data_IF_314250432044
#
_entry.id   IF_314250432044
#
_cell.length_a   1.000
_cell.length_b   1.000
_cell.length_c   1.000
_cell.angle_alpha   90.00
_cell.angle_beta   90.00
_cell.angle_gamma   90.00
#
_symmetry.space_group_name_H-M   'P 1'
#
loop_
_entity.id
_entity.type
_entity.pdbx_description
1 polymer ?
#
# COMPACT_ATOMS: atom_id res chain seq x y z
N UNK A 1 -16.80 4.34 -0.82
CA UNK A 1 -17.15 4.24 -1.96
C UNK A 1 -18.40 5.37 -2.05
N UNK A 2 -18.66 6.14 -3.14
CA UNK A 2 -19.15 7.63 -3.66
C UNK A 2 -20.01 6.76 -5.08
N UNK A 3 -20.52 5.81 -4.97
CA UNK A 3 -21.34 5.10 -6.73
C UNK A 3 -22.88 5.94 -6.32
N UNK A 4 -23.42 6.16 -7.83
CA UNK A 4 -25.11 6.71 -7.88
C UNK A 4 -25.16 5.79 -9.33
N UNK A 5 -26.07 4.71 -8.78
CA UNK A 5 -26.95 3.71 -10.10
C UNK A 5 -28.04 4.67 -10.29
N UNK A 6 -28.70 4.06 -11.76
CA UNK A 6 -29.67 4.19 -12.33
C UNK A 6 -30.39 2.75 -12.12
N UNK A 7 -31.57 2.84 -11.28
CA UNK A 7 -32.35 1.58 -11.41
C UNK A 7 -33.66 1.44 -11.89
N UNK A 8 -34.08 0.50 -12.63
CA UNK A 8 -35.82 0.44 -13.20
C UNK A 8 -36.16 -0.88 -12.68
N UNK A 9 -37.02 -0.40 -11.71
CA UNK A 9 -38.16 -1.64 -11.33
C UNK A 9 -39.65 -2.07 -12.17
N UNK A 10 -39.83 -1.17 -12.69
CA UNK A 10 -40.73 -1.28 -13.32
C UNK A 10 -42.13 0.03 -13.32
N UNK A 11 -41.33 0.77 -12.67
CA UNK A 11 -42.20 2.36 -12.55
C UNK A 11 -41.54 3.22 -13.01
N UNK A 12 -40.53 2.79 -13.59
CA UNK A 12 -39.99 3.75 -14.31
C UNK A 12 -38.50 4.34 -13.30
N UNK A 13 -37.25 4.93 -14.60
CA UNK A 13 -36.08 4.67 -13.83
C UNK A 13 -35.57 5.75 -12.55
N UNK A 14 -35.18 5.70 -11.36
CA UNK A 14 -34.69 6.38 -10.69
C UNK A 14 -33.36 6.27 -10.71
N UNK A 15 -32.91 7.16 -10.14
CA UNK A 15 -31.35 7.36 -9.54
C UNK A 15 -31.36 7.00 -7.62
N UNK A 16 -30.56 6.27 -7.49
CA UNK A 16 -30.13 5.76 -5.88
C UNK A 16 -28.44 5.80 -5.82
N UNK A 17 -28.25 6.46 -5.06
CA UNK A 17 -26.82 6.05 -4.21
C UNK A 17 -26.83 4.76 -4.00
N UNK A 18 -25.52 4.04 -4.23
CA UNK A 18 -25.57 2.47 -3.75
C UNK A 18 -25.14 2.47 -1.84
N UNK A 19 -24.74 3.55 -1.72
CA UNK A 19 -23.97 3.70 0.16
C UNK A 19 -25.56 3.57 0.56
N UNK A 20 -25.90 4.26 0.64
CA UNK A 20 -27.87 3.61 1.33
C UNK A 20 -28.33 2.43 1.40
N UNK A 21 -27.79 1.87 0.37
CA UNK A 21 -27.99 0.08 0.88
C UNK A 21 -27.06 -0.52 1.88
N UNK A 22 -25.90 0.39 2.26
CA UNK A 22 -24.86 -0.69 3.32
C UNK A 22 -25.18 -0.05 4.72
N UNK A 23 -26.05 -0.35 5.34
CA UNK A 23 -26.08 -0.66 6.79
C UNK A 23 -24.71 -0.95 7.72
N UNK A 24 -24.56 -0.66 8.93
CA UNK A 24 -23.63 -0.65 9.36
C UNK A 24 -23.60 -2.06 9.87
N UNK A 25 -24.14 -3.02 9.98
CA UNK A 25 -23.79 -4.40 9.92
C UNK A 25 -23.21 -4.92 9.41
N UNK A 26 -23.71 -4.75 7.63
CA UNK A 26 -23.01 -5.37 6.07
C UNK A 26 -21.77 -4.75 6.14
N UNK A 27 -21.45 -3.37 6.77
CA UNK A 27 -20.40 -2.64 6.43
C UNK A 27 -19.31 -3.32 7.81
N UNK A 28 -19.38 -3.85 8.80
CA UNK A 28 -18.81 -4.56 9.33
C UNK A 28 -18.22 -6.12 9.41
N UNK A 29 -19.49 -7.03 8.39
CA UNK A 29 -19.27 -7.93 7.93
C UNK A 29 -18.09 -7.64 6.57
N UNK A 30 -18.38 -6.90 5.79
CA UNK A 30 -17.48 -6.68 4.48
C UNK A 30 -16.19 -6.25 4.57
N UNK A 31 -15.84 -5.55 6.03
CA UNK A 31 -14.91 -5.38 7.24
C UNK A 31 -14.21 -7.05 7.28
N UNK A 32 -14.70 -7.98 7.72
CA UNK A 32 -14.21 -9.02 8.55
C UNK A 32 -13.67 -9.80 7.31
N UNK A 33 -15.17 -9.49 6.23
CA UNK A 33 -14.67 -10.78 4.78
C UNK A 33 -13.51 -10.47 4.34
N UNK A 34 -12.85 -9.35 4.33
CA UNK A 34 -11.93 -8.21 3.29
C UNK A 34 -10.94 -8.55 3.84
N UNK A 35 -10.93 -8.44 5.67
CA UNK A 35 -9.83 -9.02 6.41
C UNK A 35 -9.15 -10.53 6.20
N UNK A 36 -10.33 -11.65 6.51
CA UNK A 36 -10.68 -13.00 6.15
C UNK A 36 -9.95 -12.83 4.40
N UNK A 37 -10.09 -12.54 3.74
CA UNK A 37 -9.77 -12.82 2.55
C UNK A 37 -8.21 -12.26 2.23
N UNK A 38 -7.57 -11.59 2.46
CA UNK A 38 -6.06 -10.88 2.99
C UNK A 38 -5.58 -12.24 3.54
N UNK A 39 -5.88 -12.47 4.41
CA UNK A 39 -5.56 -13.75 5.33
C UNK A 39 -5.39 -15.22 4.77
N UNK A 40 -6.33 -15.07 3.78
CA UNK A 40 -6.44 -16.45 2.93
C UNK A 40 -5.48 -16.65 1.93
N UNK A 41 -5.20 -15.07 1.42
CA UNK A 41 -4.81 -15.29 -0.13
C UNK A 41 -3.20 -15.35 -0.10
N UNK A 42 -2.51 -15.19 1.40
CA UNK A 42 -1.26 -16.22 1.69
C UNK A 42 -0.78 -16.96 1.64
N UNK A 43 -2.24 -17.90 1.31
CA UNK A 43 -1.58 -19.39 1.66
C UNK A 43 -2.24 -20.20 -0.08
N UNK A 44 -2.43 -19.01 -1.06
CA UNK A 44 -2.92 -19.45 -2.10
C UNK A 44 -1.85 -19.79 -2.89
N UNK A 45 -1.13 -20.48 -3.70
CA UNK A 45 0.01 -21.26 -4.29
C UNK A 45 0.35 -20.13 -5.53
N UNK A 46 1.68 -19.48 -5.66
CA UNK A 46 1.77 -18.84 -6.67
C UNK A 46 3.52 -19.33 -7.30
N UNK A 47 3.61 -20.66 -8.60
CA UNK A 47 4.27 -20.84 -9.28
C UNK A 47 5.25 -22.24 -7.68
N UNK A 48 3.70 -23.15 -7.50
CA UNK A 48 3.67 -24.14 -6.73
C UNK A 48 3.63 -23.50 -5.13
N UNK A 49 4.13 -22.36 -4.85
CA UNK A 49 4.73 -21.98 -3.69
C UNK A 49 3.72 -20.96 -2.98
N UNK A 50 3.16 -21.44 -1.28
CA UNK A 50 2.20 -20.62 -0.91
C UNK A 50 2.96 -19.06 -1.31
N UNK A 51 1.78 -17.87 -1.45
CA UNK A 51 2.37 -16.79 -1.74
C UNK A 51 2.83 -15.76 -0.79
N UNK A 52 2.68 -16.38 0.35
CA UNK A 52 3.49 -16.10 1.72
C UNK A 52 5.22 -16.82 1.57
N UNK A 53 5.45 -17.19 0.65
CA UNK A 53 7.14 -17.83 0.54
C UNK A 53 7.34 -17.55 -0.55
N UNK A 54 6.92 -17.11 -1.53
CA UNK A 54 7.22 -17.10 -3.18
C UNK A 54 8.13 -16.53 -3.25
N UNK A 55 7.87 -14.77 -2.34
CA UNK A 55 8.34 -13.56 -2.79
C UNK A 55 9.45 -13.17 -1.32
N UNK A 56 10.45 -13.70 -1.45
CA UNK A 56 11.70 -13.28 -0.30
C UNK A 56 12.94 -12.30 -0.85
N UNK A 57 13.31 -11.66 0.20
CA UNK A 57 14.57 -10.91 -0.22
C UNK A 57 15.10 -10.86 1.41
N UNK A 58 16.68 -11.46 1.51
CA UNK A 58 17.31 -12.30 2.53
C UNK A 58 16.83 -12.72 3.12
N UNK A 59 16.29 -13.94 2.63
CA UNK A 59 15.01 -14.46 3.48
C UNK A 59 14.10 -14.17 4.36
N UNK A 60 14.05 -13.23 3.92
CA UNK A 60 12.65 -12.51 4.49
C UNK A 60 11.37 -12.58 3.70
N UNK A 61 9.97 -12.81 4.25
CA UNK A 61 9.15 -12.78 3.20
C UNK A 61 8.62 -11.56 2.91
N UNK A 62 8.59 -11.56 1.71
CA UNK A 62 7.62 -9.68 1.40
C UNK A 62 6.14 -9.39 1.82
N UNK A 63 5.76 -11.13 2.27
CA UNK A 63 4.07 -10.60 2.01
C UNK A 63 3.59 -9.75 3.25
N UNK A 64 4.26 -9.50 4.29
CA UNK A 64 4.13 -8.27 5.25
C UNK A 64 3.82 -7.09 4.85
N UNK A 65 4.79 -6.93 3.93
CA UNK A 65 4.35 -5.68 2.76
C UNK A 65 3.07 -5.68 1.98
N UNK A 66 2.66 -6.69 1.18
CA UNK A 66 1.71 -7.06 0.55
C UNK A 66 0.47 -6.80 0.73
N UNK A 67 0.41 -7.46 2.02
CA UNK A 67 -0.65 -7.78 3.34
C UNK A 67 -0.94 -6.10 3.68
N UNK A 68 0.14 -4.95 4.07
CA UNK A 68 -0.11 -3.91 4.23
C UNK A 68 -0.63 -2.39 3.33
N UNK A 69 0.09 -3.76 1.91
CA UNK A 69 -0.79 -2.62 0.70
C UNK A 69 -2.01 -2.58 0.54
N UNK A 70 -2.32 -4.15 0.60
CA UNK A 70 -4.06 -4.44 0.39
C UNK A 70 -4.92 -3.75 1.12
N UNK A 71 -4.16 -3.65 2.93
CA UNK A 71 -5.38 -2.97 3.93
C UNK A 71 -5.31 -1.66 3.12
N UNK A 72 -4.16 -0.30 2.96
CA UNK A 72 -3.72 0.81 2.63
C UNK A 72 -4.81 0.92 1.60
N UNK A 73 -4.60 0.14 0.24
CA UNK A 73 -5.32 0.57 -0.81
C UNK A 73 -7.13 0.35 -0.35
N UNK A 74 -7.48 -0.27 0.38
CA UNK A 74 -9.11 -0.60 0.68
C UNK A 74 -9.66 -1.71 -0.57
N UNK A 75 -8.93 -1.46 -1.37
CA UNK A 75 -9.45 -1.68 -3.16
C UNK A 75 -10.76 -3.18 -2.47
N UNK A 76 -9.97 -4.52 -2.24
CA UNK A 76 -10.23 -5.24 -1.34
C UNK A 76 -12.14 -5.27 -0.51
N UNK A 77 -11.72 -3.90 0.53
CA UNK A 77 -12.85 -3.77 1.52
C UNK A 77 -14.27 -3.29 0.67
N UNK A 78 -13.38 -2.16 0.06
CA UNK A 78 -14.83 -1.33 -1.07
C UNK A 78 -15.22 -2.19 -1.89
N UNK A 79 -14.61 -3.50 -2.68
CA UNK A 79 -15.17 -4.80 -3.31
C UNK A 79 -16.05 -5.49 -2.37
N UNK A 80 -15.68 -5.81 -1.27
CA UNK A 80 -16.86 -5.99 -0.62
C UNK A 80 -18.00 -5.40 0.02
N UNK A 81 -17.51 -4.44 0.22
CA UNK A 81 -18.58 -3.51 0.63
C UNK A 81 -19.67 -3.09 -0.73
N UNK A 82 -19.32 -2.71 -1.74
CA UNK A 82 -19.99 -2.54 -3.20
C UNK A 82 -20.94 -3.81 -3.60
N UNK A 83 -20.08 -5.36 -3.23
CA UNK A 83 -20.89 -6.31 -3.02
C UNK A 83 -22.23 -6.45 -2.02
N UNK A 84 -22.07 -6.10 -0.98
CA UNK A 84 -23.02 -5.70 -0.09
C UNK A 84 -23.82 -5.00 -0.62
N UNK A 85 -23.58 -4.17 -0.56
CA UNK A 85 -24.63 -2.89 -0.84
C UNK A 85 -25.61 -2.86 -2.24
N UNK A 86 -24.83 -3.35 -3.16
CA UNK A 86 -25.96 -3.98 -4.00
C UNK A 86 -26.67 -5.51 -3.94
N UNK A 87 -26.27 -5.80 -3.46
CA UNK A 87 -27.01 -6.79 -3.04
C UNK A 87 -28.43 -6.56 -2.34
N UNK A 88 -28.24 -5.75 -1.54
CA UNK A 88 -28.88 -5.38 -0.36
C UNK A 88 -30.14 -4.63 -1.00
N UNK A 89 -29.37 -4.03 -2.05
CA UNK A 89 -30.48 -2.86 -3.01
C UNK A 89 -31.20 -4.53 -4.08
N UNK A 90 -30.62 -5.16 -4.71
CA UNK A 90 -31.45 -6.06 -5.34
C UNK A 90 -32.65 -6.91 -4.41
N UNK A 91 -32.41 -7.11 -3.29
CA UNK A 91 -33.32 -7.47 -2.41
C UNK A 91 -34.11 -7.20 -2.04
N UNK A 92 -33.95 -5.46 -1.87
CA UNK A 92 -35.22 -4.63 -1.22
C UNK A 92 -35.71 -3.64 -2.27
N UNK A 93 -35.07 -3.50 -3.39
CA UNK A 93 -35.75 -3.06 -4.92
C UNK A 93 -36.45 -4.07 -6.38
N UNK A 94 -35.49 -4.75 -6.09
CA UNK A 94 -36.17 -5.96 -7.22
C UNK A 94 -35.66 -5.35 -8.56
N UNK A 95 -34.96 -4.67 -8.62
CA UNK A 95 -34.35 -4.15 -10.27
C UNK A 95 -34.50 -5.15 -11.33
N UNK A 96 -35.29 -4.41 -12.20
CA UNK A 96 -35.16 -5.18 -13.19
C UNK A 96 -34.24 -4.67 -14.67
N UNK A 97 -33.89 -3.92 -14.26
CA UNK A 97 -32.62 -3.15 -14.99
C UNK A 97 -31.54 -2.19 -14.37
N UNK A 98 -30.20 -2.31 -14.42
CA UNK A 98 -29.47 -0.98 -13.51
C UNK A 98 -28.07 -0.40 -14.29
N UNK A 99 -27.52 0.59 -14.43
CA UNK A 99 -26.95 1.07 -14.89
C UNK A 99 -26.08 2.36 -13.53
N UNK A 100 -24.59 1.84 -13.79
CA UNK A 100 -24.12 2.74 -13.18
C UNK A 100 -23.41 4.49 -13.41
N UNK A 101 -24.03 5.00 -13.15
CA UNK A 101 -24.53 6.67 -13.85
C UNK A 101 -23.52 7.63 -13.22
N UNK A 102 -22.79 7.42 -11.83
CA UNK A 102 -21.76 8.18 -11.25
C UNK A 102 -20.87 6.90 -10.54
N UNK A 103 -19.57 7.09 -10.49
CA UNK A 103 -19.05 5.74 -9.64
C UNK A 103 -17.64 5.77 -10.49
N UNK A 104 -16.60 5.17 -9.63
CA UNK A 104 -15.29 4.76 -10.07
C UNK A 104 -15.36 3.57 -11.30
N UNK A 105 -14.35 2.90 -11.97
CA UNK A 105 -14.34 1.49 -12.97
C UNK A 105 -14.27 0.49 -11.63
N UNK A 106 -13.76 0.68 -10.84
CA UNK A 106 -14.17 -0.87 -9.76
C UNK A 106 -15.38 -1.07 -9.77
N UNK A 107 -16.11 -0.46 -9.14
CA UNK A 107 -17.73 -0.14 -8.45
C UNK A 107 -18.49 -0.34 -9.96
N UNK A 108 -18.23 0.24 -11.55
CA UNK A 108 -19.14 -0.22 -12.36
C UNK A 108 -18.47 -1.53 -12.99
N UNK A 109 -17.33 -1.94 -12.97
CA UNK A 109 -17.15 -3.58 -13.01
C UNK A 109 -17.66 -4.34 -12.00
N UNK A 110 -17.45 -4.46 -10.70
CA UNK A 110 -18.69 -4.87 -9.92
C UNK A 110 -19.87 -4.78 -9.76
N UNK A 111 -20.58 -3.74 -10.14
CA UNK A 111 -22.00 -3.42 -10.16
C UNK A 111 -22.16 -4.51 -11.75
N UNK A 112 -21.91 -4.40 -12.67
CA UNK A 112 -21.72 -5.58 -13.61
C UNK A 112 -21.94 -6.88 -13.54
N UNK A 113 -20.30 -7.22 -12.94
CA UNK A 113 -20.65 -8.44 -12.43
C UNK A 113 -21.59 -9.60 -11.64
N UNK A 114 -21.87 -8.69 -10.59
CA UNK A 114 -23.09 -8.72 -9.65
C UNK A 114 -24.20 -8.63 -10.49
N UNK A 115 -24.56 -7.87 -10.94
CA UNK A 115 -26.23 -7.56 -12.11
C UNK A 115 -26.25 -8.95 -12.75
N UNK A 116 -25.21 -9.51 -13.27
CA UNK A 116 -25.03 -10.47 -14.74
C UNK A 116 -25.01 -11.90 -13.67
N UNK A 117 -24.58 -12.41 -12.57
CA UNK A 117 -24.47 -13.21 -11.24
C UNK A 117 -26.40 -13.41 -10.90
N UNK A 118 -26.84 -12.11 -11.07
CA UNK A 118 -28.38 -11.88 -10.52
C UNK A 118 -29.21 -12.05 -11.66
N UNK A 119 -28.94 -12.18 -12.93
CA UNK A 119 -29.63 -11.71 -14.10
C UNK A 119 -30.54 -11.08 -13.99
N UNK A 120 -29.91 -9.60 -13.55
CA UNK A 120 -30.31 -8.10 -13.46
C UNK A 120 -29.83 -7.40 -15.02
N UNK A 121 -30.63 -6.86 -15.86
CA UNK A 121 -30.11 -6.29 -17.28
C UNK A 121 -29.18 -5.29 -17.03
N UNK A 122 -28.38 -5.25 -17.62
CA UNK A 122 -27.44 -3.79 -17.20
C UNK A 122 -26.96 -3.20 -18.09
N UNK A 123 -27.43 -1.83 -18.23
CA UNK A 123 -27.60 -0.58 -19.31
C UNK A 123 -26.18 -0.20 -19.64
N UNK A 124 -25.17 -0.88 -20.67
CA UNK A 124 -23.60 -0.29 -19.67
C UNK A 124 -22.27 -0.72 -20.94
N UNK A 125 -21.85 -0.36 -21.32
CA UNK A 125 -20.15 -1.06 -21.38
C UNK A 125 -19.08 -0.77 -20.80
N UNK A 126 -18.64 -1.96 -20.18
CA UNK A 126 -17.56 -1.35 -19.54
C UNK A 126 -16.44 -1.14 -20.32
N UNK A 127 -15.71 0.29 -20.13
CA UNK A 127 -14.69 0.54 -20.68
C UNK A 127 -13.38 0.87 -19.38
N UNK A 128 -12.26 -0.11 -19.88
CA UNK A 128 -11.30 -0.36 -19.13
C UNK A 128 -10.28 1.17 -19.25
N UNK A 129 -9.63 1.86 -18.81
CA UNK A 129 -8.56 2.77 -18.54
C UNK A 129 -7.27 2.46 -18.16
N UNK A 130 -5.97 2.49 -18.11
CA UNK A 130 -5.54 2.59 -17.46
C UNK A 130 -3.97 3.10 -17.74
N UNK A 131 -2.95 3.70 -16.56
CA UNK A 131 -1.82 4.47 -17.07
C UNK A 131 -1.96 5.63 -16.59
N UNK A 132 -1.00 6.10 -15.71
CA UNK A 132 0.56 6.06 -15.77
C UNK A 132 1.06 6.38 -14.32
N UNK A 133 2.27 6.26 -13.65
CA UNK A 133 3.36 7.54 -13.11
C UNK A 133 4.30 6.92 -12.98
N UNK A 134 5.71 7.23 -12.98
CA UNK A 134 7.00 6.67 -12.57
C UNK A 134 8.10 7.48 -13.46
N UNK A 135 8.34 8.44 -12.69
CA UNK A 135 9.41 8.89 -12.73
C UNK A 135 10.25 9.65 -11.27
N UNK A 136 11.62 9.65 -10.94
CA UNK A 136 12.54 10.45 -10.77
C UNK A 136 13.54 9.95 -9.59
N UNK A 137 14.36 9.39 -10.30
CA UNK A 137 16.32 9.56 -8.99
C UNK A 137 17.45 9.71 -10.14
N UNK A 138 17.93 11.15 -9.89
CA UNK A 138 19.38 11.58 -10.00
C UNK A 138 19.94 12.21 -8.69
N UNK A 139 20.76 11.47 -8.49
CA UNK A 139 21.54 11.80 -7.51
C UNK A 139 22.36 13.45 -6.64
N UNK A 140 22.92 13.07 -5.35
CA UNK A 140 24.32 13.94 -5.66
C UNK A 140 24.69 12.69 -4.34
N UNK A 141 26.00 13.39 -4.34
CA UNK A 141 27.48 12.67 -3.62
C UNK A 141 28.28 13.88 -2.80
N UNK A 142 27.80 13.52 -1.56
CA UNK A 142 28.86 13.83 -0.69
C UNK A 142 28.77 12.52 0.88
N UNK A 143 29.94 12.39 0.90
CA UNK A 143 30.34 11.69 2.40
C UNK A 143 30.53 12.12 3.38
N UNK A 144 29.78 11.89 4.52
CA UNK A 144 30.10 12.62 5.73
C UNK A 144 31.08 11.44 6.54
N UNK A 145 32.06 12.12 7.43
CA UNK A 145 32.51 11.08 8.39
C UNK A 145 31.44 10.92 9.42
N UNK A 146 31.61 9.36 9.00
CA UNK A 146 30.51 8.43 10.03
C UNK A 146 31.71 8.33 11.45
N UNK A 147 31.22 8.36 12.74
CA UNK A 147 31.27 7.86 13.97
C UNK A 147 30.75 6.57 14.29
N UNK A 148 31.25 5.66 15.20
CA UNK A 148 30.44 4.74 15.53
C UNK A 148 28.87 5.23 16.66
N UNK A 149 27.94 4.98 16.49
CA UNK A 149 26.98 5.19 17.47
C UNK A 149 26.85 3.61 18.32
N UNK A 150 26.43 3.86 19.75
CA UNK A 150 25.84 3.76 20.32
C UNK A 150 24.58 2.84 19.86
N UNK A 151 24.00 3.47 20.18
CA UNK A 151 22.15 4.02 19.20
C UNK A 151 22.17 4.62 17.87
N UNK A 152 21.18 4.17 17.19
CA UNK A 152 20.82 4.70 15.93
C UNK A 152 19.16 4.53 15.87
N UNK A 153 18.49 5.75 15.67
CA UNK A 153 16.96 6.03 15.63
C UNK A 153 16.42 6.11 14.21
N UNK A 154 15.49 5.35 13.64
CA UNK A 154 15.13 5.98 12.29
C UNK A 154 13.85 6.34 12.37
N UNK A 155 13.70 7.53 12.27
CA UNK A 155 13.07 8.81 11.67
C UNK A 155 12.07 9.05 10.96
N UNK A 156 10.96 9.23 10.41
CA UNK A 156 10.58 9.80 9.31
C UNK A 156 11.03 11.31 9.03
N UNK A 157 11.33 11.74 8.05
CA UNK A 157 11.81 13.36 8.05
C UNK A 157 10.68 14.40 8.27
N UNK A 158 9.32 13.43 7.73
CA UNK A 158 8.78 14.67 7.41
C UNK A 158 7.79 14.96 8.69
N UNK A 159 8.00 13.98 9.71
CA UNK A 159 7.63 14.45 11.42
C UNK A 159 8.78 14.80 12.52
N UNK A 160 9.81 15.43 11.86
CA UNK A 160 11.13 16.31 12.53
C UNK A 160 10.64 17.69 12.43
N UNK A 161 10.48 18.26 13.45
CA UNK A 161 10.71 19.64 13.28
C UNK A 161 11.64 20.20 13.45
N UNK A 162 11.97 21.34 12.43
CA UNK A 162 13.12 22.11 12.21
C UNK A 162 13.82 23.18 13.02
N UNK A 163 12.93 23.20 14.27
CA UNK A 163 13.53 24.03 15.39
C UNK A 163 14.27 23.65 16.23
N UNK A 164 13.88 22.12 16.77
CA UNK A 164 14.81 21.64 17.67
C UNK A 164 15.77 20.40 17.03
N UNK A 165 17.06 19.94 18.08
CA UNK A 165 18.39 19.60 17.40
C UNK A 165 18.39 18.08 17.75
N UNK A 166 17.04 18.07 18.94
CA UNK A 166 17.64 16.75 19.57
C UNK A 166 16.05 15.55 19.25
N UNK A 167 15.87 14.83 20.03
CA UNK A 167 14.28 13.41 19.69
C UNK A 167 13.24 14.24 20.12
N UNK A 168 13.24 15.74 20.41
CA UNK A 168 12.21 15.78 21.46
C UNK A 168 11.51 16.62 19.67
N UNK A 169 11.77 16.79 18.74
CA UNK A 169 11.67 17.62 17.51
C UNK A 169 11.14 16.44 16.60
N UNK A 170 10.78 15.23 16.85
CA UNK A 170 10.18 14.17 16.15
C UNK A 170 8.58 14.14 16.86
N UNK A 171 7.59 14.14 15.84
CA UNK A 171 6.37 13.87 16.40
C UNK A 171 5.62 13.02 16.78
N UNK A 172 5.87 11.53 16.88
CA UNK A 172 5.75 10.38 16.46
C UNK A 172 6.34 9.91 18.29
N UNK A 173 7.38 9.43 18.21
CA UNK A 173 8.28 9.09 19.13
C UNK A 173 9.03 9.71 19.74
N UNK A 174 8.91 11.18 19.83
CA UNK A 174 9.78 11.98 20.45
C UNK A 174 10.29 11.79 22.06
N UNK A 175 8.72 11.57 22.83
CA UNK A 175 8.70 11.24 24.18
C UNK A 175 9.73 10.11 24.46
N UNK A 176 10.20 9.09 23.61
CA UNK A 176 11.02 8.07 24.11
C UNK A 176 12.38 8.77 23.32
N UNK A 177 12.57 9.63 22.53
CA UNK A 177 13.64 10.05 21.93
C UNK A 177 14.51 10.53 22.91
N UNK A 178 13.54 11.59 23.56
CA UNK A 178 14.33 11.99 24.91
C UNK A 178 14.74 11.78 25.93
N UNK A 179 13.86 10.43 26.55
CA UNK A 179 14.47 9.60 27.40
C UNK A 179 15.80 9.03 27.34
N UNK A 180 15.88 8.17 25.83
CA UNK A 180 17.16 7.93 25.49
C UNK A 180 18.10 8.91 25.62
N UNK A 181 17.39 9.76 24.86
CA UNK A 181 19.15 11.00 24.95
C UNK A 181 19.25 11.15 26.77
N UNK A 182 18.75 11.31 27.48
CA UNK A 182 18.76 11.57 28.82
C UNK A 182 19.36 10.17 29.50
N UNK A 183 19.17 9.39 29.20
CA UNK A 183 19.82 8.20 29.31
C UNK A 183 21.33 7.68 29.10
N UNK A 184 21.64 8.37 27.99
CA UNK A 184 22.45 8.08 27.10
C UNK A 184 23.16 9.52 26.17
N UNK A 185 23.51 10.54 26.69
CA UNK A 185 23.90 11.69 25.70
C UNK A 185 25.09 11.17 25.30
N UNK A 186 24.73 11.89 23.84
CA UNK A 186 25.76 11.65 22.56
C UNK A 186 25.98 10.43 21.92
N UNK A 187 24.82 9.55 22.76
CA UNK A 187 25.30 8.05 21.76
C UNK A 187 24.47 7.73 20.79
N UNK A 188 23.07 8.82 20.80
CA UNK A 188 22.58 8.38 19.73
C UNK A 188 22.27 9.32 18.02
N UNK A 189 22.29 8.36 17.24
CA UNK A 189 22.43 9.20 16.23
C UNK A 189 20.93 8.79 15.41
N UNK A 190 20.04 9.99 14.82
CA UNK A 190 19.09 10.14 14.21
C UNK A 190 19.62 9.75 12.53
N UNK A 191 18.85 8.43 12.11
CA UNK A 191 18.43 8.39 10.56
C UNK A 191 17.36 8.91 9.68
N UNK A 192 17.15 10.27 9.09
CA UNK A 192 16.03 10.15 8.60
C UNK A 192 15.68 9.21 7.55
N UNK A 193 14.20 8.89 7.32
CA UNK A 193 13.82 7.99 6.23
C UNK A 193 12.77 8.98 5.20
N UNK A 194 12.43 8.93 3.97
CA UNK A 194 11.08 9.41 3.60
C UNK A 194 11.67 10.92 3.18
N UNK A 195 10.65 11.68 2.28
CA UNK A 195 10.58 12.63 1.84
C UNK A 195 10.15 13.72 2.92
N UNK A 196 10.82 14.98 3.38
CA UNK A 196 10.60 16.16 3.97
C UNK A 196 9.20 16.37 4.30
N UNK A 197 8.32 16.23 3.41
CA UNK A 197 7.00 16.77 3.36
C UNK A 197 5.97 15.82 3.19
N UNK A 198 5.21 15.55 3.66
CA UNK A 198 3.72 14.51 3.50
C UNK A 198 3.49 14.93 1.70
N UNK A 199 2.90 13.40 1.30
CA UNK A 199 2.54 13.40 0.19
C UNK A 199 1.53 14.52 -0.42
N UNK A 200 0.74 14.91 0.31
CA UNK A 200 0.21 16.36 -0.35
C UNK A 200 0.32 17.40 -0.93
N UNK A 201 1.77 17.74 -0.21
CA UNK A 201 2.36 19.23 0.13
C UNK A 201 3.66 18.85 -1.09
N UNK A 202 3.67 17.50 -1.32
CA UNK A 202 5.21 17.40 -1.82
C UNK A 202 5.13 18.25 -3.33
N UNK A 203 6.35 18.53 -3.79
CA UNK A 203 6.40 19.39 -5.26
C UNK A 203 7.67 18.66 -5.62
N UNK A 204 8.04 18.20 -7.36
CA UNK A 204 8.68 17.34 -7.59
C UNK A 204 10.74 18.31 -7.28
N UNK A 205 10.73 19.56 -6.98
CA UNK A 205 12.05 20.02 -6.82
C UNK A 205 12.24 20.52 -5.25
N UNK A 206 10.78 19.56 -4.01
CA UNK A 206 11.51 19.45 -2.89
C UNK A 206 12.41 18.74 -2.52
N UNK A 207 12.95 17.57 -3.54
CA UNK A 207 14.04 16.86 -3.34
C UNK A 207 14.99 17.73 -3.31
N UNK A 208 15.09 18.82 -4.17
CA UNK A 208 16.08 19.92 -4.01
C UNK A 208 16.68 20.81 -2.95
N UNK A 209 15.66 20.49 -1.83
CA UNK A 209 15.92 21.31 -1.14
C UNK A 209 17.12 20.39 -0.22
N UNK A 210 18.66 20.54 0.08
CA UNK A 210 19.26 20.37 1.21
C UNK A 210 18.47 21.07 2.52
N UNK A 211 18.92 19.56 3.48
CA UNK A 211 18.24 20.11 4.92
C UNK A 211 19.14 21.12 5.44
N UNK A 212 18.73 21.77 6.13
CA UNK A 212 19.82 22.73 7.24
C UNK A 212 19.43 22.15 8.87
N UNK A 213 18.87 20.79 9.15
CA UNK A 213 19.12 20.89 10.44
C UNK A 213 20.42 19.24 10.30
N UNK A 214 21.72 19.78 10.83
CA UNK A 214 22.55 18.91 11.12
C UNK A 214 22.31 17.57 11.76
N UNK A 215 21.29 17.30 12.91
CA UNK A 215 20.98 16.76 13.68
C UNK A 215 20.39 15.01 13.43
N UNK A 216 19.95 15.38 11.95
CA UNK A 216 19.38 13.98 11.12
C UNK A 216 20.52 13.49 10.15
N UNK A 217 20.63 12.58 9.84
CA UNK A 217 21.90 11.94 8.51
C UNK A 217 20.28 11.15 7.99
N UNK A 218 20.19 11.66 6.31
CA UNK A 218 19.72 11.26 5.25
C UNK A 218 20.04 9.70 5.18
N UNK A 219 18.70 8.87 5.19
CA UNK A 219 19.40 7.58 4.68
C UNK A 219 19.80 7.26 3.42
N UNK A 220 20.25 8.09 2.53
CA UNK A 220 20.30 7.88 1.14
C UNK A 220 22.31 8.11 1.37
N UNK A 221 22.62 8.83 2.60
CA UNK A 221 23.86 9.03 2.28
C UNK A 221 24.80 8.02 3.53
N UNK A 222 24.46 7.00 3.86
CA UNK A 222 24.89 5.96 4.30
C UNK A 222 24.36 4.72 3.46
N UNK A 223 23.55 5.12 2.49
CA UNK A 223 22.68 3.68 1.23
C UNK A 223 23.46 4.26 -0.01
N UNK A 224 24.77 3.90 -0.45
CA UNK A 224 25.09 3.99 -1.46
C UNK A 224 24.74 3.20 -2.75
N UNK A 225 24.52 3.52 -3.48
CA UNK A 225 23.76 2.95 -4.83
C UNK A 225 24.25 1.21 -4.63
N UNK A 226 25.65 1.12 -4.62
CA UNK A 226 25.83 -0.30 -4.60
C UNK A 226 25.24 -1.17 -3.10
N UNK A 227 24.87 -0.71 -2.45
CA UNK A 227 24.04 -1.48 -1.58
C UNK A 227 22.59 -1.97 -1.91
N UNK A 228 22.32 -1.52 -2.80
CA UNK A 228 21.24 -1.76 -3.23
C UNK A 228 20.41 -2.82 -4.07
N UNK A 229 21.81 -3.86 -4.29
CA UNK A 229 21.46 -5.20 -4.83
C UNK A 229 20.30 -5.75 -4.76
N UNK A 230 19.33 -5.60 -3.39
CA UNK A 230 18.30 -6.57 -3.50
C UNK A 230 17.08 -5.24 -4.03
N UNK A 231 17.21 -4.43 -3.74
CA UNK A 231 16.06 -3.78 -4.49
C UNK A 231 16.12 -3.77 -5.79
N UNK A 232 17.24 -3.65 -6.84
CA UNK A 232 17.74 -3.68 -7.85
C UNK A 232 17.08 -4.96 -8.72
N UNK A 233 17.67 -6.25 -7.52
CA UNK A 233 16.95 -7.11 -8.32
C UNK A 233 15.54 -7.39 -8.77
N UNK A 234 14.79 -7.03 -7.25
CA UNK A 234 13.19 -7.03 -7.19
C UNK A 234 12.77 -6.27 -8.45
N UNK A 235 13.64 -4.96 -9.13
CA UNK A 235 12.85 -3.87 -9.62
C UNK A 235 13.16 -4.60 -11.35
N UNK A 236 14.18 -5.39 -11.32
CA UNK A 236 14.63 -5.79 -12.86
C UNK A 236 13.62 -7.05 -12.88
N UNK A 237 13.16 -8.17 -11.87
CA UNK A 237 12.34 -9.06 -11.62
C UNK A 237 10.81 -8.64 -11.71
N UNK A 238 10.45 -7.35 -11.71
CA UNK A 238 8.89 -7.09 -11.23
C UNK A 238 8.32 -7.82 -12.01
N UNK A 239 8.38 -7.20 -13.53
CA UNK A 239 7.53 -8.00 -15.02
C UNK A 239 7.73 -9.18 -14.81
N UNK A 240 8.48 -9.78 -14.15
CA UNK A 240 7.97 -11.26 -14.10
C UNK A 240 7.80 -12.09 -12.62
N UNK A 241 7.70 -11.18 -11.54
CA UNK A 241 6.58 -11.35 -10.41
C UNK A 241 5.36 -10.66 -10.92
N UNK A 242 4.76 -9.99 -11.60
CA UNK A 242 3.83 -10.22 -12.00
C UNK A 242 3.15 -11.24 -12.82
N UNK A 243 4.26 -11.41 -13.93
CA UNK A 243 3.28 -12.65 -14.66
C UNK A 243 3.21 -13.97 -13.82
N UNK A 244 4.04 -13.86 -12.98
CA UNK A 244 4.01 -15.23 -12.00
C UNK A 244 2.56 -15.01 -11.17
N UNK A 245 2.42 -13.91 -10.65
CA UNK A 245 0.85 -13.60 -9.87
C UNK A 245 -0.24 -13.63 -10.62
N UNK A 246 -0.42 -13.59 -11.92
CA UNK A 246 -1.15 -13.50 -13.06
C UNK A 246 -1.44 -14.66 -13.39
N UNK A 247 -0.73 -15.48 -13.77
CA UNK A 247 -0.83 -16.94 -14.18
C UNK A 247 -1.26 -17.86 -12.92
N UNK A 248 -1.10 -17.32 -11.97
CA UNK A 248 -1.86 -18.79 -11.04
C UNK A 248 -3.28 -18.92 -10.58
N UNK A 249 -3.67 -19.88 -10.93
CA UNK A 249 -4.58 -20.39 -10.54
C UNK A 249 -5.66 -20.36 -9.44
N UNK A 250 -4.87 -20.50 -8.05
CA UNK A 250 -4.93 -20.11 -7.11
C UNK A 250 -5.74 -19.00 -6.72
N UNK A 251 -4.88 -17.85 -7.52
CA UNK A 251 -5.12 -16.54 -6.87
C UNK A 251 -6.32 -16.20 -8.03
N UNK A 252 -6.49 -16.85 -8.91
CA UNK A 252 -7.58 -16.86 -10.06
C UNK A 252 -9.34 -17.18 -9.53
N UNK A 253 -8.49 -18.57 -8.43
CA UNK A 253 -10.09 -18.52 -7.87
C UNK A 253 -10.07 -18.08 -6.53
N UNK A 254 -9.13 -17.56 -6.16
CA UNK A 254 -9.72 -16.35 -4.67
C UNK A 254 -10.30 -15.47 -5.13
N UNK A 255 -10.46 -15.28 -5.98
CA UNK A 255 -10.96 -13.76 -6.97
C UNK A 255 -12.40 -14.05 -7.57
N UNK A 256 -12.84 -15.50 -7.16
CA UNK A 256 -13.95 -15.02 -7.33
C UNK A 256 -15.04 -15.39 -6.10
N UNK A 257 -15.79 -14.47 -5.67
CA UNK A 257 -16.04 -13.75 -4.04
C UNK A 257 -17.88 -13.91 -4.67
N UNK A 258 -18.79 -14.36 -4.13
CA UNK A 258 -20.13 -14.44 -4.42
C UNK A 258 -20.28 -14.73 -5.14
N UNK A 259 -19.98 -15.51 -6.37
CA UNK A 259 -20.18 -15.93 -7.80
C UNK A 259 -20.00 -14.35 -8.75
N UNK A 260 -19.14 -13.20 -7.71
CA UNK A 260 -18.83 -12.09 -8.67
C UNK A 260 -17.51 -12.48 -9.11
N UNK A 261 -16.84 -12.55 -10.32
CA UNK A 261 -15.81 -12.52 -10.98
C UNK A 261 -14.90 -10.92 -10.72
N UNK A 262 -13.93 -11.12 -9.45
CA UNK A 262 -13.09 -10.41 -9.12
C UNK A 262 -12.03 -9.90 -9.64
N UNK A 263 -11.58 -11.19 -10.50
CA UNK A 263 -10.15 -11.03 -11.00
C UNK A 263 -9.58 -9.72 -11.63
N UNK A 264 -10.64 -8.56 -12.37
CA UNK A 264 -10.00 -7.19 -12.99
C UNK A 264 -9.47 -6.62 -12.16
N UNK A 265 -10.00 -6.84 -10.76
CA UNK A 265 -9.59 -5.91 -9.62
C UNK A 265 -8.47 -6.36 -8.75
N UNK A 266 -8.30 -7.79 -8.38
CA UNK A 266 -7.52 -8.63 -7.65
C UNK A 266 -6.12 -8.35 -8.47
N UNK A 267 -5.80 -8.44 -10.14
CA UNK A 267 -4.89 -8.46 -10.70
C UNK A 267 -4.33 -7.11 -10.68
N UNK A 268 -4.94 -6.16 -10.72
CA UNK A 268 -4.59 -4.74 -10.32
C UNK A 268 -3.57 -4.34 -9.08
N UNK A 269 -4.59 -4.81 -7.74
CA UNK A 269 -4.03 -4.99 -6.74
C UNK A 269 -2.33 -5.91 -6.41
N UNK A 270 -2.77 -7.13 -7.41
CA UNK A 270 -1.22 -7.78 -7.34
C UNK A 270 -0.36 -7.35 -8.32
N UNK A 271 -0.58 -6.88 -9.28
CA UNK A 271 0.35 -5.79 -10.32
C UNK A 271 1.04 -4.55 -9.06
N UNK A 272 0.11 -4.51 -8.50
CA UNK A 272 0.31 -2.88 -7.77
C UNK A 272 1.48 -3.40 -6.79
N UNK A 273 1.01 -4.99 -5.84
CA UNK A 273 2.30 -5.13 -5.34
C UNK A 273 3.78 -5.72 -5.31
N UNK A 274 3.64 -6.48 -7.16
CA UNK A 274 4.75 -6.36 -7.88
C UNK A 274 5.89 -5.44 -8.21
N UNK A 275 5.03 -4.24 -8.83
CA UNK A 275 5.46 -3.51 -9.63
C UNK A 275 6.09 -1.98 -8.69
N UNK A 276 5.41 -1.75 -7.24
CA UNK A 276 5.39 -0.72 -6.65
C UNK A 276 5.92 -1.23 -5.20
N UNK A 277 4.95 -2.02 -4.57
CA UNK A 277 5.03 -2.32 -3.36
C UNK A 277 6.72 -2.99 -3.14
N UNK A 278 6.48 -4.42 -3.78
CA UNK A 278 7.49 -5.12 -3.33
C UNK A 278 9.28 -4.29 -3.59
N UNK A 279 9.24 -3.84 -4.85
CA UNK A 279 10.51 -2.71 -5.28
C UNK A 279 10.37 -1.64 -4.44
N UNK A 280 9.69 -1.13 -3.76
CA UNK A 280 9.92 -0.12 -2.61
C UNK A 280 10.43 -0.66 -1.94
N UNK A 281 9.42 -1.71 -0.73
CA UNK A 281 9.96 -2.81 0.68
C UNK A 281 11.74 -3.25 0.49
N UNK A 282 12.21 -3.54 -0.76
CA UNK A 282 13.06 -3.98 -0.89
C UNK A 282 14.37 -2.82 -0.91
N UNK A 283 13.86 -1.37 -1.45
CA UNK A 283 14.45 -0.17 -1.37
C UNK A 283 14.90 -0.26 0.27
N UNK A 284 13.67 -0.01 0.81
CA UNK A 284 13.67 0.43 1.88
C UNK A 284 15.04 -0.50 3.32
N UNK A 285 14.27 -1.90 2.84
CA UNK A 285 15.34 -3.04 3.68
C UNK A 285 16.88 -2.73 3.31
N UNK A 286 17.00 -2.58 1.85
CA UNK A 286 18.68 -2.15 1.78
C UNK A 286 18.88 -0.89 2.05
N UNK A 287 18.10 -0.17 2.29
CA UNK A 287 18.88 1.48 2.96
C UNK A 287 18.83 1.12 3.90
N UNK A 288 17.85 0.24 5.05
CA UNK A 288 18.13 0.51 6.76
C UNK A 288 19.46 -0.80 6.55
N UNK A 289 19.84 -1.10 5.89
CA UNK A 289 20.53 -2.89 6.28
C UNK A 289 21.78 -1.59 6.24
N UNK A 290 21.93 -0.94 5.21
CA UNK A 290 23.16 0.02 4.96
C UNK A 290 23.43 0.70 5.98
N UNK A 291 22.69 1.43 6.53
CA UNK A 291 22.59 2.56 7.64
C UNK A 291 23.12 1.58 8.89
N UNK A 292 22.59 0.32 8.96
CA UNK A 292 22.78 -0.30 10.27
C UNK A 292 24.35 -0.75 9.66
N UNK A 293 24.72 -1.50 9.16
CA UNK A 293 26.12 -1.53 8.85
C UNK A 293 27.18 -0.36 8.34
N UNK A 294 26.83 0.82 7.99
CA UNK A 294 27.56 1.91 7.82
C UNK A 294 28.14 2.47 9.50
N UNK A 295 26.55 2.66 10.76
CA UNK A 295 26.94 3.14 11.67
C UNK A 295 27.59 1.92 12.90
N UNK A 296 27.23 0.46 12.42
CA UNK A 296 27.59 -0.55 14.12
C UNK A 296 27.03 -0.02 14.64
N UNK A 297 25.99 -0.04 15.19
CA UNK A 297 25.48 0.19 16.69
C UNK A 297 25.00 -0.46 17.56
N UNK A 298 25.13 -0.86 18.56
CA UNK A 298 24.61 -1.72 19.82
C UNK A 298 23.39 -2.06 19.85
N UNK A 299 22.39 -0.99 19.75
CA UNK A 299 20.69 -0.69 19.45
C UNK A 299 20.47 -0.28 18.79
N UNK A 300 19.06 -0.48 17.89
CA UNK A 300 18.24 -0.09 17.07
C UNK A 300 16.96 0.51 17.12
N UNK A 301 16.48 1.80 17.09
CA UNK A 301 15.00 1.93 17.52
C UNK A 301 14.49 2.56 16.18
N UNK A 302 12.87 1.82 15.96
CA UNK A 302 12.35 1.32 14.60
C UNK A 302 10.90 2.05 15.00
N UNK A 303 9.95 2.62 14.32
CA UNK A 303 8.47 2.24 14.62
C UNK A 303 7.69 1.41 13.43
N UNK A 304 6.57 0.88 13.77
CA UNK A 304 5.92 0.34 12.35
C UNK A 304 5.65 1.00 11.27
N UNK A 305 5.68 2.62 11.40
CA UNK A 305 5.10 3.07 10.28
C UNK A 305 6.31 4.00 9.01
N UNK A 306 7.98 3.80 10.43
CA UNK A 306 9.02 4.21 9.64
C UNK A 306 9.56 3.67 8.26
N UNK A 307 8.57 2.32 7.82
CA UNK A 307 9.42 1.93 7.03
C UNK A 307 8.86 0.05 6.67
#
# INVERSE_FOLDING_TARGET
MTATLLIDSGTGPRRVPLHDYLDAASDERARQNSHRWIKAVRLARVDGEPFRRRFTLRGDSLWWFAELYLHKEQAILTMFRTIAAFDALVDRERPLAVRVVAGDWRTRRLVWARASARRIRFLGRPTALYGSALVSRARQRTRPAVSRAAIVAFVHTAFWRSDAGDGSAESYIGPVLRELEALAPGALQYVGIGPVRNFRARRWWDALRIHPSRAVIPIEQLAPASTLDGARRLWRERRRNVRSLLASDDLRRHSLINDCDCWPIVREELAGIALLQFPWSARAMDEAGAALDALAPDASLTYAEAG
#
